data_IF_623360819564
#
_entry.id   IF_623360819564
#
_cell.length_a   1.000
_cell.length_b   1.000
_cell.length_c   1.000
_cell.angle_alpha   90.00
_cell.angle_beta   90.00
_cell.angle_gamma   90.00
#
_symmetry.space_group_name_H-M   'P 1'
#
loop_
_entity.id
_entity.type
_entity.pdbx_description
1 polymer ?
#
# COMPACT_ATOMS: atom_id res chain seq x y z
N UNK A 1 -11.71 12.11 -18.45
CA UNK A 1 -11.60 10.25 -18.74
C UNK A 1 -10.83 9.90 -20.05
N UNK A 2 -10.11 9.25 -20.13
CA UNK A 2 -9.78 8.47 -21.57
C UNK A 2 -10.69 7.54 -22.20
N UNK A 3 -10.63 8.00 -23.33
CA UNK A 3 -11.50 7.15 -23.71
C UNK A 3 -10.90 5.55 -24.01
N UNK A 4 -11.88 4.48 -24.16
CA UNK A 4 -11.18 2.95 -24.49
C UNK A 4 -10.64 2.71 -22.36
N UNK A 5 -11.22 3.10 -21.56
CA UNK A 5 -10.15 2.74 -20.08
C UNK A 5 -11.87 2.97 -19.21
N UNK A 6 -11.77 1.63 -18.62
CA UNK A 6 -12.70 1.30 -17.47
C UNK A 6 -12.59 1.97 -16.46
N UNK A 7 -13.33 2.50 -15.73
CA UNK A 7 -12.70 3.28 -14.22
C UNK A 7 -13.41 3.10 -13.25
N UNK A 8 -13.12 3.25 -12.04
CA UNK A 8 -13.68 3.07 -10.36
C UNK A 8 -13.03 4.01 -10.18
N UNK A 9 -14.29 5.07 -9.54
CA UNK A 9 -13.78 6.85 -9.21
C UNK A 9 -14.24 6.81 -7.81
N UNK A 10 -13.30 6.42 -6.70
CA UNK A 10 -13.57 7.17 -5.29
C UNK A 10 -13.45 8.38 -4.75
N UNK A 11 -14.37 9.03 -4.24
CA UNK A 11 -13.95 10.14 -3.86
C UNK A 11 -13.60 10.19 -2.52
N UNK A 12 -12.56 10.44 -2.37
CA UNK A 12 -11.73 10.58 -0.87
C UNK A 12 -10.87 11.46 -0.86
N UNK A 13 -10.38 11.91 0.09
CA UNK A 13 -9.72 13.24 0.68
C UNK A 13 -8.47 12.03 1.21
N UNK A 14 -7.27 13.04 1.35
CA UNK A 14 -5.49 12.61 2.00
C UNK A 14 -5.71 12.97 3.14
N UNK A 15 -7.08 12.03 4.58
CA UNK A 15 -6.82 12.71 5.69
C UNK A 15 -6.65 11.45 6.53
N UNK A 16 -6.12 11.60 7.61
CA UNK A 16 -6.21 10.51 8.81
C UNK A 16 -7.63 9.64 9.12
N UNK A 17 -9.05 11.19 8.85
CA UNK A 17 -10.26 10.44 9.40
C UNK A 17 -11.14 9.97 8.27
N UNK A 18 -10.72 9.79 6.73
CA UNK A 18 -10.89 9.13 5.43
C UNK A 18 -11.03 7.91 5.87
N UNK A 19 -12.16 6.89 6.04
CA UNK A 19 -12.50 5.92 5.58
C UNK A 19 -12.25 5.32 3.83
N UNK A 20 -11.00 4.32 3.96
CA UNK A 20 -10.66 4.36 2.84
C UNK A 20 -11.29 2.91 2.98
N UNK A 21 -11.01 2.20 4.14
CA UNK A 21 -11.28 0.49 4.24
C UNK A 21 -12.74 0.17 3.16
N UNK A 22 -14.14 0.66 3.83
CA UNK A 22 -14.89 0.48 3.24
C UNK A 22 -15.16 0.36 1.56
N UNK A 23 -13.86 0.88 1.06
CA UNK A 23 -13.80 0.48 -0.36
C UNK A 23 -12.92 -0.27 -0.54
N UNK A 24 -12.28 -0.63 0.32
CA UNK A 24 -11.05 -2.05 -0.03
C UNK A 24 -12.03 -2.99 -1.00
N UNK A 25 -13.40 -3.73 -0.79
CA UNK A 25 -13.52 -5.01 -1.62
C UNK A 25 -14.02 -4.36 -2.81
N UNK A 26 -14.97 -3.21 -3.26
CA UNK A 26 -15.01 -2.72 -4.55
C UNK A 26 -13.60 -2.69 -5.01
N UNK A 27 -12.22 -1.99 -4.79
CA UNK A 27 -11.35 -1.77 -5.27
C UNK A 27 -10.47 -2.92 -5.62
N UNK A 28 -10.12 -4.12 -4.42
CA UNK A 28 -9.87 -5.52 -5.10
C UNK A 28 -10.39 -5.87 -6.14
N UNK A 29 -11.84 -5.89 -5.70
CA UNK A 29 -12.41 -6.47 -7.26
C UNK A 29 -11.99 -5.83 -8.62
N UNK A 30 -12.33 -4.84 -8.43
CA UNK A 30 -12.06 -4.10 -10.28
C UNK A 30 -10.80 -4.34 -10.49
N UNK A 31 -9.51 -4.03 -9.48
CA UNK A 31 -7.85 -4.57 -10.19
C UNK A 31 -8.12 -6.11 -10.27
N UNK A 32 -8.56 -7.05 -9.40
CA UNK A 32 -8.40 -8.51 -9.72
C UNK A 32 -9.02 -8.79 -10.82
N UNK A 33 -10.31 -8.20 -11.49
CA UNK A 33 -11.17 -8.82 -12.70
C UNK A 33 -9.94 -8.07 -14.07
N UNK A 34 -9.48 -7.33 -13.75
CA UNK A 34 -8.70 -6.25 -14.59
C UNK A 34 -7.50 -7.34 -14.94
N UNK A 35 -6.98 -7.38 -13.54
CA UNK A 35 -5.83 -8.57 -13.93
C UNK A 35 -5.91 -10.11 -14.57
N UNK A 36 -7.36 -10.91 -13.82
CA UNK A 36 -7.34 -11.91 -15.13
C UNK A 36 -8.24 -12.43 -16.15
N UNK A 37 -8.23 -10.91 -16.77
CA UNK A 37 -8.32 -10.36 -18.16
C UNK A 37 -7.18 -10.14 -19.24
N UNK A 38 -6.12 -10.29 -18.07
CA UNK A 38 -4.37 -10.16 -18.97
C UNK A 38 -4.19 -8.38 -19.33
N UNK A 39 -4.95 -7.27 -18.25
CA UNK A 39 -5.05 -6.16 -18.39
C UNK A 39 -4.20 -5.76 -17.95
N UNK A 40 -4.14 -4.38 -17.87
CA UNK A 40 -2.94 -3.51 -17.08
C UNK A 40 -3.89 -2.35 -16.22
N UNK A 41 -3.87 -2.65 -14.57
CA UNK A 41 -4.73 -1.36 -14.10
C UNK A 41 -3.58 -0.87 -13.65
N UNK A 42 -3.72 0.83 -13.93
CA UNK A 42 -3.51 1.60 -13.12
C UNK A 42 -4.34 2.50 -12.10
N UNK A 43 -4.03 2.13 -10.28
CA UNK A 43 -4.44 2.68 -9.30
C UNK A 43 -3.42 4.29 -9.16
N UNK A 44 -4.40 4.83 -9.27
CA UNK A 44 -3.48 6.34 -8.57
C UNK A 44 -4.49 7.64 -7.89
N UNK A 45 -3.95 8.43 -7.23
CA UNK A 45 -4.16 9.74 -6.27
C UNK A 45 -3.48 10.90 -6.82
N UNK A 46 -3.68 11.82 -6.11
CA UNK A 46 -2.95 13.10 -6.63
C UNK A 46 -1.43 13.00 -6.32
N UNK A 47 -0.72 12.62 -5.46
CA UNK A 47 0.72 12.30 -5.12
C UNK A 47 0.63 10.69 -5.81
N UNK A 48 0.41 10.04 -5.55
CA UNK A 48 0.43 8.52 -5.46
C UNK A 48 1.61 8.14 -4.32
N UNK A 49 0.97 8.89 -3.47
CA UNK A 49 2.44 8.18 -2.28
C UNK A 49 1.37 8.04 -1.15
N UNK A 50 -0.02 7.86 -1.13
CA UNK A 50 -1.03 7.73 0.30
C UNK A 50 -2.25 7.13 -0.25
N UNK A 51 -3.71 7.34 -0.59
CA UNK A 51 -4.73 6.60 -1.16
C UNK A 51 -4.39 6.00 -1.79
N UNK A 52 -3.89 6.17 -2.76
CA UNK A 52 -3.67 4.83 -3.74
C UNK A 52 -2.91 3.96 -3.92
N UNK A 53 -1.66 3.69 -2.53
CA UNK A 53 -0.98 3.25 -2.01
C UNK A 53 -1.87 2.08 -0.95
N UNK A 54 -2.71 2.97 -0.24
CA UNK A 54 -3.72 2.36 0.57
C UNK A 54 -4.14 0.81 0.08
N UNK A 55 -4.83 1.19 -0.94
CA UNK A 55 -5.90 0.57 -2.14
C UNK A 55 -4.84 -0.85 -2.60
N UNK A 56 -4.13 -0.11 -3.34
CA UNK A 56 -3.24 -1.50 -3.30
C UNK A 56 -2.83 -2.24 -2.65
N UNK A 57 -2.16 -1.75 -1.11
CA UNK A 57 -1.51 -2.51 -0.15
C UNK A 57 -2.65 -3.41 0.37
N UNK A 58 -4.03 -3.10 0.31
CA UNK A 58 -5.00 -4.03 0.93
C UNK A 58 -5.27 -5.02 -0.49
N UNK A 59 -5.03 -4.86 -1.53
CA UNK A 59 -5.17 -5.85 -2.72
C UNK A 59 -4.58 -6.74 -2.98
N UNK A 60 -2.93 -6.54 -2.56
CA UNK A 60 -1.68 -7.11 -2.27
C UNK A 60 -1.83 -7.93 -1.20
N UNK A 61 -2.31 -7.47 0.21
CA UNK A 61 -2.38 -8.42 1.08
C UNK A 61 -4.07 -9.71 0.93
N UNK A 62 -4.63 -9.21 0.09
CA UNK A 62 -5.85 -10.29 -0.33
C UNK A 62 -5.55 -11.39 -0.75
N UNK A 63 -4.55 -11.05 -2.26
CA UNK A 63 -4.08 -12.15 -2.85
C UNK A 63 -2.49 -13.15 -2.40
N UNK A 64 -1.80 -12.43 -1.19
CA UNK A 64 -0.85 -13.11 -0.72
C UNK A 64 -1.46 -13.80 1.05
N UNK A 65 -0.75 -14.27 1.38
CA UNK A 65 -0.43 -14.55 3.10
C UNK A 65 0.25 -13.10 3.79
N UNK A 66 0.42 -12.25 3.27
CA UNK A 66 1.47 -10.92 3.86
C UNK A 66 0.18 -10.16 4.82
N UNK A 67 1.31 -9.35 6.01
CA UNK A 67 0.54 -8.49 6.30
C UNK A 67 0.82 -7.05 5.78
N UNK A 68 -0.21 -5.85 6.43
CA UNK A 68 0.15 -4.03 6.20
C UNK A 68 1.29 -4.10 5.85
N UNK A 69 2.68 -4.20 6.58
CA UNK A 69 4.03 -3.84 6.55
C UNK A 69 4.53 -4.49 5.63
N UNK A 70 4.19 -5.77 5.29
CA UNK A 70 5.31 -6.40 4.23
C UNK A 70 4.24 -6.03 2.98
N UNK A 71 3.50 -6.30 2.66
CA UNK A 71 2.51 -5.91 1.61
C UNK A 71 2.90 -4.30 1.06
N UNK A 72 2.94 -2.93 2.10
CA UNK A 72 3.75 -1.87 1.81
C UNK A 72 4.81 -2.03 1.29
N UNK A 73 5.82 -2.82 1.65
CA UNK A 73 7.43 -3.13 1.59
C UNK A 73 7.44 -3.25 -0.13
N UNK A 74 6.60 -4.25 -0.03
CA UNK A 74 6.42 -4.67 -1.66
C UNK A 74 6.03 -3.64 -2.65
N UNK A 75 5.07 -2.66 -2.09
CA UNK A 75 4.44 -1.22 -3.07
C UNK A 75 5.84 -0.68 -3.15
N UNK A 76 6.90 -0.70 -1.72
CA UNK A 76 7.87 0.55 -1.84
C UNK A 76 9.27 -0.19 -2.65
N UNK A 77 9.12 -0.99 -3.22
CA UNK A 77 10.17 -1.67 -4.17
C UNK A 77 10.18 -1.61 -5.41
N UNK A 78 8.73 -0.98 -5.75
CA UNK A 78 8.72 -0.74 -6.84
C UNK A 78 8.26 1.08 -7.08
N UNK A 79 7.83 1.40 -5.83
CA UNK A 79 7.90 3.19 -5.13
C UNK A 79 7.91 3.34 -4.01
N UNK A 80 9.44 3.47 -4.14
CA UNK A 80 10.15 4.13 -3.08
C UNK A 80 9.63 5.58 -1.97
N UNK A 81 8.67 6.33 -2.38
CA UNK A 81 7.89 7.12 -1.92
C UNK A 81 6.67 6.71 -1.36
N UNK A 82 6.23 5.44 -1.23
CA UNK A 82 4.92 4.91 -1.07
C UNK A 82 5.13 5.09 0.76
N UNK A 83 3.72 6.44 1.19
CA UNK A 83 3.74 6.32 2.58
C UNK A 83 2.27 6.39 2.62
N UNK A 84 1.63 5.99 3.06
CA UNK A 84 0.47 6.05 3.36
C UNK A 84 -0.13 7.08 4.69
N UNK A 85 -0.81 7.71 5.01
CA UNK A 85 -0.98 8.61 5.92
C UNK A 85 -1.31 7.49 7.58
N UNK A 86 -0.39 8.12 8.51
CA UNK A 86 -1.11 7.37 9.55
C UNK A 86 -2.69 6.54 10.43
N UNK A 87 -3.97 7.63 9.66
CA UNK A 87 -5.17 6.86 9.46
C UNK A 87 -4.92 5.73 8.46
N UNK A 88 -4.49 5.74 7.12
CA UNK A 88 -4.22 4.69 6.57
C UNK A 88 -3.80 3.74 6.99
N UNK A 89 -2.68 3.55 7.85
CA UNK A 89 -2.39 2.92 8.25
C UNK A 89 -2.62 1.70 9.39
N UNK A 90 -3.21 2.81 10.02
CA UNK A 90 -4.21 2.50 11.76
C UNK A 90 -5.43 1.30 10.74
N UNK A 91 -5.97 1.89 9.81
CA UNK A 91 -7.01 1.29 8.90
C UNK A 91 -6.42 -0.20 7.67
N UNK A 92 -4.87 -0.60 7.48
CA UNK A 92 -4.48 -1.62 7.20
C UNK A 92 -4.56 -2.56 8.16
N UNK A 93 -4.23 -1.50 9.53
CA UNK A 93 -3.74 -2.85 10.76
C UNK A 93 -4.72 -3.43 11.07
N UNK A 94 -6.10 -2.74 11.19
CA UNK A 94 -7.01 -3.15 11.80
C UNK A 94 -7.70 -4.04 10.74
N UNK A 95 -7.58 -4.24 9.11
CA UNK A 95 -8.13 -4.93 8.27
C UNK A 95 -6.99 -6.38 8.26
N UNK A 96 -5.82 -6.05 8.73
CA UNK A 96 -4.87 -7.32 8.90
C UNK A 96 -5.48 -8.39 10.13
N UNK A 97 -6.16 -7.59 10.83
CA UNK A 97 -6.08 -8.52 12.36
C UNK A 97 -7.55 -9.14 12.40
N UNK A 98 -8.85 -8.43 11.44
CA UNK A 98 -9.99 -8.48 11.41
C UNK A 98 -10.86 -9.58 10.46
N UNK A 99 -10.64 -8.93 9.39
CA UNK A 99 -11.15 -8.64 7.90
C UNK A 99 -10.41 -9.71 6.69
N UNK A 100 -8.87 -9.41 6.72
CA UNK A 100 -8.24 -10.13 5.55
C UNK A 100 -8.38 -11.29 5.33
N UNK A 101 -8.51 -12.27 6.30
CA UNK A 101 -8.99 -13.74 5.81
C UNK A 101 -10.35 -13.92 5.33
N UNK A 102 -11.14 -13.25 5.97
CA UNK A 102 -12.91 -12.88 5.04
C UNK A 102 -12.69 -12.67 3.94
N UNK A 103 -11.80 -11.72 3.42
CA UNK A 103 -11.20 -11.21 1.99
C UNK A 103 -10.23 -12.47 1.61
N UNK A 104 -9.25 -13.07 1.44
CA UNK A 104 -9.20 -13.87 1.03
C UNK A 104 -10.01 -15.15 1.04
N UNK A 105 -10.77 -15.76 1.61
CA UNK A 105 -11.77 -16.79 1.28
C UNK A 105 -12.86 -15.94 0.65
N UNK A 106 -13.18 -15.16 0.62
CA UNK A 106 -14.72 -14.14 -0.33
C UNK A 106 -13.61 -14.47 -1.71
N UNK A 107 -12.41 -13.81 -2.02
CA UNK A 107 -11.50 -13.91 -3.36
C UNK A 107 -11.42 -15.11 -3.68
N UNK A 108 -11.13 -16.26 -2.73
CA UNK A 108 -11.27 -17.64 -3.26
C UNK A 108 -12.03 -18.20 -4.08
N UNK A 109 -13.40 -17.95 -3.07
CA UNK A 109 -15.17 -18.62 -3.61
C UNK A 109 -15.53 -17.80 -4.77
N UNK A 110 -15.20 -16.53 -4.86
CA UNK A 110 -15.49 -15.55 -6.25
C UNK A 110 -14.60 -16.07 -7.71
N UNK A 111 -13.29 -16.05 -7.49
CA UNK A 111 -12.38 -16.62 -8.75
C UNK A 111 -11.47 -17.70 -8.67
N UNK A 112 -11.58 -18.15 -7.70
CA UNK A 112 -10.94 -19.61 -7.54
C UNK A 112 -9.56 -19.18 -6.84
N UNK A 113 -8.47 -20.47 -6.75
CA UNK A 113 -6.93 -19.84 -6.12
C UNK A 113 -6.54 -19.21 -7.38
N UNK A 114 -5.62 -18.25 -6.42
CA UNK A 114 -5.07 -17.34 -6.62
C UNK A 114 -3.48 -17.80 -7.75
N UNK A 115 -3.27 -17.17 -8.43
CA UNK A 115 -1.57 -17.94 -9.27
C UNK A 115 -0.84 -17.74 -8.09
N UNK A 116 -0.01 -19.01 -8.28
CA UNK A 116 0.99 -19.06 -7.94
C UNK A 116 2.46 -18.31 -8.00
N UNK A 117 1.96 -17.69 -9.21
CA UNK A 117 3.11 -16.31 -9.96
C UNK A 117 2.61 -15.39 -9.03
N UNK A 118 0.92 -14.92 -8.49
CA UNK A 118 1.35 -13.45 -8.09
C UNK A 118 2.15 -13.34 -6.74
N UNK A 119 2.34 -14.70 -6.01
CA UNK A 119 2.98 -14.84 -4.63
C UNK A 119 4.22 -14.84 -4.65
N UNK A 120 4.85 -15.27 -6.01
CA UNK A 120 6.13 -15.35 -6.28
C UNK A 120 6.73 -14.15 -6.59
N UNK A 121 6.07 -13.68 -7.17
CA UNK A 121 6.16 -12.22 -7.31
C UNK A 121 6.50 -10.86 -6.64
N UNK A 122 5.48 -11.18 -5.33
CA UNK A 122 5.48 -10.78 -4.20
C UNK A 122 6.32 -10.92 -3.60
N UNK A 123 6.71 -11.82 -3.03
CA UNK A 123 7.76 -12.29 -2.24
C UNK A 123 9.50 -11.99 -2.99
N UNK A 124 9.18 -12.00 -3.99
CA UNK A 124 10.67 -11.94 -4.77
C UNK A 124 11.25 -9.95 -4.94
N UNK A 125 9.57 -9.39 -5.08
CA UNK A 125 9.84 -7.58 -4.63
C UNK A 125 10.29 -7.99 -2.99
N UNK A 126 9.61 -8.15 -2.20
CA UNK A 126 10.07 -8.10 -1.08
C UNK A 126 11.01 -8.27 -0.23
N UNK A 127 11.84 -9.21 -1.11
CA UNK A 127 13.33 -9.69 -0.75
C UNK A 127 14.24 -8.69 -1.52
N UNK A 128 14.33 -8.18 -2.43
CA UNK A 128 14.79 -7.07 -2.58
C UNK A 128 14.63 -5.93 -2.24
N UNK A 129 13.30 -5.61 -1.62
CA UNK A 129 13.23 -4.77 -0.41
C UNK A 129 14.30 -4.46 0.48
N UNK A 130 13.83 -5.42 1.06
CA UNK A 130 14.83 -5.66 2.72
C UNK A 130 16.29 -6.16 2.26
N UNK A 131 16.69 -6.54 0.98
CA UNK A 131 18.46 -6.05 0.72
C UNK A 131 18.85 -4.50 0.65
N UNK A 132 18.00 -3.98 0.06
CA UNK A 132 18.04 -2.69 -0.41
C UNK A 132 17.93 -1.55 1.05
N UNK A 133 17.12 -2.22 1.91
CA UNK A 133 17.34 -1.17 3.30
C UNK A 133 18.38 -1.57 4.37
N UNK A 134 19.21 -3.05 3.87
CA UNK A 134 20.01 -3.46 4.95
C UNK A 134 21.74 -2.85 4.38
N UNK A 135 21.53 -3.04 3.17
CA UNK A 135 22.77 -1.87 2.52
C UNK A 135 23.02 -0.38 2.41
N UNK A 136 21.89 -0.01 2.78
CA UNK A 136 21.61 1.52 3.16
C UNK A 136 22.34 1.60 4.91
N UNK A 137 21.28 0.66 5.97
CA UNK A 137 22.07 0.34 6.88
C UNK A 137 23.45 0.68 7.14
N UNK A 138 24.16 -0.52 6.69
CA UNK A 138 25.35 -0.83 6.33
C UNK A 138 26.47 0.17 6.11
N UNK A 139 26.06 1.15 4.74
CA UNK A 139 26.39 2.03 4.40
C UNK A 139 26.60 2.98 4.73
N UNK A 140 25.96 3.51 5.90
CA UNK A 140 25.57 4.59 6.84
C UNK A 140 26.52 4.88 8.12
N UNK A 141 27.33 3.26 8.44
CA UNK A 141 28.47 3.58 8.98
C UNK A 141 29.12 4.45 9.16
N UNK A 142 29.82 5.01 8.60
CA UNK A 142 30.90 6.18 8.77
C UNK A 142 30.37 7.40 9.41
N UNK A 143 30.74 7.43 10.32
CA UNK A 143 30.84 8.95 11.48
C UNK A 143 29.58 9.34 11.38
N UNK A 144 28.57 9.39 12.10
CA UNK A 144 27.97 10.58 12.78
C UNK A 144 28.59 10.74 14.65
N UNK A 145 29.43 11.39 14.72
CA UNK A 145 29.84 11.44 16.12
C UNK A 145 28.24 11.95 17.07
N UNK A 146 28.61 11.36 18.38
CA UNK A 146 27.17 11.09 19.77
C UNK A 146 27.82 12.89 20.21
N UNK A 147 26.43 13.21 19.28
CA UNK A 147 25.92 14.35 20.84
C UNK A 147 24.42 14.86 20.14
N UNK A 148 23.61 14.21 19.91
CA UNK A 148 22.05 14.59 19.99
C UNK A 148 21.49 14.27 21.65
N UNK A 149 21.23 14.70 22.55
CA UNK A 149 20.57 15.17 23.73
C UNK A 149 19.06 15.81 23.09
N UNK A 150 18.10 15.08 23.09
CA UNK A 150 16.23 15.63 22.33
C UNK A 150 16.51 15.96 21.17
N UNK A 151 16.08 15.33 20.23
CA UNK A 151 15.42 16.20 19.22
C UNK A 151 13.64 16.33 19.84
N UNK A 152 13.85 17.96 19.28
CA UNK A 152 12.59 18.32 19.56
C UNK A 152 11.84 17.61 18.59
N UNK A 153 10.40 18.03 19.60
CA UNK A 153 8.88 17.73 18.75
C UNK A 153 8.93 18.62 17.49
N UNK A 154 8.63 18.18 16.35
CA UNK A 154 8.04 19.17 15.37
C UNK A 154 6.45 19.52 15.63
N UNK A 155 6.36 20.77 15.95
CA UNK A 155 5.33 20.91 15.70
C UNK A 155 4.16 21.04 14.25
N UNK A 156 3.13 20.55 14.77
CA UNK A 156 1.94 20.58 13.27
C UNK A 156 1.66 21.65 13.39
N UNK A 157 2.02 22.88 12.70
CA UNK A 157 1.81 24.14 12.67
C UNK A 157 2.51 24.55 10.90
N UNK A 158 2.20 24.37 9.85
CA UNK A 158 2.23 25.40 8.72
C UNK A 158 1.65 24.65 7.70
N UNK A 159 0.55 24.45 7.52
CA UNK A 159 0.02 23.62 6.32
C UNK A 159 -1.01 24.93 5.96
N UNK A 160 -0.56 26.09 5.70
CA UNK A 160 -1.35 26.96 4.79
C UNK A 160 -2.84 26.36 3.99
N UNK A 161 -4.16 26.36 4.16
CA UNK A 161 -4.78 26.50 3.33
C UNK A 161 -5.10 27.29 2.26
N UNK A 162 -4.61 27.79 1.22
CA UNK A 162 -5.68 28.47 0.67
C UNK A 162 -5.57 27.60 -0.75
N UNK A 163 -6.68 27.86 -1.50
CA UNK A 163 -7.63 27.27 -2.80
C UNK A 163 -7.37 26.03 -3.29
#
# INVERSE_FOLDING_TARGET
MLEGVKYLCIPAADSPSQNLARHFRESIKFIHECRLTGEGCLVHCLAGVSRSVTLVVAYIMTITDFGWEDALSVVRAARSCANPNMGFQRQLQDFEKHDVDQFRQWLKEEYGENSSQDLQEAKNLLSKYKEQAELQQTTGGRQWNNNFSSVPSLSYSNYTTET
#
